data_IF_006745267152
#
_entry.id   IF_006745267152
#
_cell.length_a   1.000
_cell.length_b   1.000
_cell.length_c   1.000
_cell.angle_alpha   90.00
_cell.angle_beta   90.00
_cell.angle_gamma   90.00
#
_symmetry.space_group_name_H-M   'P 1'
#
loop_
_entity.id
_entity.type
_entity.pdbx_description
1 polymer ?
#
# COMPACT_ATOMS: atom_id res chain seq x y z
N UNK A 1 20.44 32.86 -27.12
CA UNK A 1 20.19 31.81 -26.42
C UNK A 1 18.97 31.46 -25.91
N UNK A 2 18.27 30.47 -25.94
CA UNK A 2 16.59 30.34 -26.12
C UNK A 2 16.64 28.88 -25.45
N UNK A 3 17.38 27.89 -24.30
CA UNK A 3 17.14 27.12 -23.80
C UNK A 3 16.98 26.61 -22.43
N UNK A 4 16.59 27.09 -21.90
CA UNK A 4 16.28 26.99 -20.01
C UNK A 4 14.97 26.86 -19.51
N UNK A 5 14.05 27.30 -19.53
CA UNK A 5 12.53 27.61 -18.77
C UNK A 5 11.82 26.26 -18.67
N UNK A 6 12.23 24.95 -19.70
CA UNK A 6 11.42 23.62 -19.53
C UNK A 6 11.71 22.71 -18.67
N UNK A 7 12.48 22.70 -17.83
CA UNK A 7 13.22 21.83 -16.88
C UNK A 7 12.55 21.56 -15.56
N UNK A 8 12.50 22.48 -15.21
CA UNK A 8 11.96 22.58 -13.70
C UNK A 8 10.74 22.80 -13.39
N UNK A 9 9.94 22.65 -14.51
CA UNK A 9 8.47 22.17 -14.23
C UNK A 9 8.28 20.23 -13.56
N UNK A 10 8.66 20.21 -14.51
CA UNK A 10 9.20 18.41 -14.72
C UNK A 10 9.75 17.64 -13.25
N UNK A 11 10.78 18.29 -12.44
CA UNK A 11 11.81 18.05 -11.73
C UNK A 11 10.48 18.44 -10.28
N UNK A 12 9.46 19.20 -10.19
CA UNK A 12 8.28 19.97 -9.40
C UNK A 12 7.47 18.60 -9.05
N UNK A 13 7.01 18.28 -10.54
CA UNK A 13 5.96 16.95 -10.13
C UNK A 13 6.84 15.53 -10.36
N UNK A 14 8.27 15.38 -10.24
CA UNK A 14 9.01 14.53 -9.33
C UNK A 14 8.97 14.41 -7.65
N UNK A 15 8.84 15.41 -7.10
CA UNK A 15 8.99 15.58 -5.91
C UNK A 15 7.75 15.57 -5.00
N UNK A 16 6.37 15.80 -6.10
CA UNK A 16 5.31 15.50 -5.38
C UNK A 16 5.31 13.54 -4.98
N UNK A 17 6.03 12.48 -5.44
CA UNK A 17 6.07 10.92 -5.20
C UNK A 17 6.99 10.62 -4.25
N UNK A 18 7.43 11.50 -3.18
CA UNK A 18 8.47 11.69 -2.37
C UNK A 18 7.86 10.93 -0.62
N UNK A 19 6.98 11.53 -0.60
CA UNK A 19 6.39 10.89 0.14
C UNK A 19 4.70 10.45 -0.05
N UNK A 20 4.88 9.25 0.43
CA UNK A 20 3.51 8.82 0.78
C UNK A 20 2.87 6.97 0.78
N UNK A 21 3.93 6.11 1.42
CA UNK A 21 3.25 4.56 1.31
C UNK A 21 3.90 4.78 2.73
N UNK A 22 3.08 5.28 3.88
CA UNK A 22 3.21 4.72 5.86
C UNK A 22 3.07 3.62 6.02
N UNK A 23 2.73 2.55 4.82
CA UNK A 23 2.79 1.13 5.07
C UNK A 23 3.55 0.34 4.41
N UNK A 24 4.84 0.24 5.00
CA UNK A 24 5.95 -1.03 3.95
C UNK A 24 6.18 -2.69 4.87
N UNK A 25 5.88 -3.45 3.98
CA UNK A 25 6.46 -4.67 4.43
C UNK A 25 6.86 -5.43 3.36
N UNK A 26 7.48 -6.56 3.70
CA UNK A 26 7.86 -7.60 2.79
C UNK A 26 7.21 -8.87 2.47
N UNK A 27 6.62 -9.39 0.97
CA UNK A 27 5.73 -10.12 1.29
C UNK A 27 6.37 -11.41 1.93
N UNK A 28 5.73 -12.81 3.19
CA UNK A 28 6.25 -13.62 3.53
C UNK A 28 5.53 -14.73 4.07
N UNK A 29 4.16 -14.79 3.19
CA UNK A 29 3.42 -15.67 3.21
C UNK A 29 3.52 -17.04 2.45
N UNK A 30 2.94 -18.14 2.75
CA UNK A 30 3.12 -19.59 2.26
C UNK A 30 3.59 -20.01 0.86
N UNK A 31 2.20 -18.94 0.09
CA UNK A 31 2.25 -18.98 -1.22
C UNK A 31 3.33 -18.83 -1.78
N UNK A 32 3.48 -19.37 -3.18
CA UNK A 32 4.59 -18.82 -3.89
C UNK A 32 4.28 -17.40 -4.66
N UNK A 33 3.01 -17.68 -4.89
CA UNK A 33 2.44 -16.13 -5.48
C UNK A 33 0.84 -15.49 -5.05
N UNK A 34 0.54 -14.40 -5.00
CA UNK A 34 -0.43 -13.91 -4.61
C UNK A 34 -1.14 -12.93 -5.44
N UNK A 35 -2.01 -13.03 -5.99
CA UNK A 35 -3.31 -12.68 -7.26
C UNK A 35 -4.32 -11.13 -6.74
N UNK A 36 -4.15 -10.99 -5.45
CA UNK A 36 -5.68 -10.29 -4.93
C UNK A 36 -4.80 -9.38 -4.04
N UNK A 37 -4.44 -8.38 -3.14
CA UNK A 37 -4.81 -7.34 -1.77
C UNK A 37 -5.96 -7.02 -1.61
N UNK A 38 -6.34 -7.13 -0.50
CA UNK A 38 -7.29 -6.46 0.11
C UNK A 38 -7.39 -5.73 1.50
N UNK A 39 -7.68 -4.61 1.07
CA UNK A 39 -7.48 -3.57 2.49
C UNK A 39 -8.68 -3.48 3.31
N UNK A 40 -8.49 -3.66 4.68
CA UNK A 40 -9.57 -3.42 5.46
C UNK A 40 -9.35 -2.22 6.05
N UNK A 41 -10.14 -0.80 6.80
CA UNK A 41 -10.49 -0.09 7.20
C UNK A 41 -11.06 -0.62 9.05
N UNK A 42 -10.30 -0.79 9.67
CA UNK A 42 -10.76 -0.83 10.80
C UNK A 42 -10.18 0.18 11.76
N UNK A 43 -10.00 1.49 11.40
CA UNK A 43 -9.91 2.87 11.73
C UNK A 43 -11.05 3.54 12.28
N UNK A 44 -10.75 4.54 12.86
CA UNK A 44 -12.47 5.31 13.13
C UNK A 44 -12.27 6.28 11.96
N UNK A 45 -11.58 6.70 11.08
CA UNK A 45 -11.60 7.18 9.69
C UNK A 45 -12.89 6.77 8.81
N UNK A 46 -13.73 7.78 7.84
CA UNK A 46 -14.69 7.59 7.36
C UNK A 46 -14.95 7.08 6.22
N UNK A 47 -13.87 7.50 5.40
CA UNK A 47 -13.59 7.33 3.83
C UNK A 47 -12.56 7.76 3.55
N UNK A 48 -11.37 6.80 2.80
CA UNK A 48 -10.52 7.56 2.21
C UNK A 48 -9.50 6.58 1.12
N UNK A 49 -9.01 6.98 0.12
CA UNK A 49 -8.49 6.60 -0.60
C UNK A 49 -7.58 6.00 -0.33
N UNK A 50 -6.67 4.45 -0.41
CA UNK A 50 -5.56 3.64 -0.67
C UNK A 50 -5.06 3.62 -2.31
N UNK A 51 -3.59 3.53 -2.57
CA UNK A 51 -2.61 2.84 -3.65
C UNK A 51 -1.89 1.85 -3.25
N UNK A 52 -2.07 0.86 -3.37
CA UNK A 52 -0.90 -0.30 -3.42
C UNK A 52 -0.13 -0.10 -4.15
N UNK A 53 1.19 -0.47 -3.63
CA UNK A 53 3.02 -0.50 -5.02
C UNK A 53 3.34 -1.54 -4.74
N UNK A 54 3.98 -2.12 -5.78
CA UNK A 54 5.66 -2.41 -5.74
C UNK A 54 6.78 -1.72 -5.22
N UNK A 55 7.43 -2.55 -3.96
CA UNK A 55 8.38 -1.38 -3.73
C UNK A 55 9.51 -2.10 -4.56
N UNK A 56 10.82 -0.81 -5.07
CA UNK A 56 11.98 -1.44 -5.03
C UNK A 56 13.46 -0.53 -3.94
N UNK A 57 13.98 -1.46 -3.84
CA UNK A 57 15.31 -1.08 -3.13
C UNK A 57 16.17 -0.04 -4.13
N UNK A 58 16.20 0.75 -3.52
CA UNK A 58 17.25 1.94 -4.73
C UNK A 58 18.16 2.69 -3.78
N UNK A 59 19.40 2.80 -3.35
CA UNK A 59 20.68 3.41 -2.90
C UNK A 59 19.75 2.82 -0.91
N UNK A 60 19.45 2.20 -0.50
CA UNK A 60 19.03 1.74 1.15
C UNK A 60 17.80 2.07 1.12
N UNK A 61 17.08 2.53 0.34
CA UNK A 61 15.81 2.82 0.21
C UNK A 61 14.59 2.52 -0.52
N UNK A 62 13.47 2.14 0.08
CA UNK A 62 12.34 1.33 -0.59
C UNK A 62 11.54 2.67 -1.52
N UNK A 63 11.45 2.51 -2.49
CA UNK A 63 10.74 3.23 -3.57
C UNK A 63 9.46 2.71 -3.99
N UNK A 64 8.55 3.41 -4.44
CA UNK A 64 6.95 3.08 -5.01
C UNK A 64 8.33 2.54 -6.51
N UNK A 65 7.75 1.70 -7.70
CA UNK A 65 8.26 1.00 -8.60
C UNK A 65 7.13 0.89 -9.73
N UNK A 66 6.05 0.16 -9.29
CA UNK A 66 4.80 0.03 -9.96
C UNK A 66 3.38 -0.10 -9.23
N UNK A 67 2.39 0.84 -9.69
CA UNK A 67 1.10 1.29 -8.86
C UNK A 67 0.44 -0.66 -9.22
N UNK A 68 0.09 -1.11 -8.20
CA UNK A 68 -0.87 -2.37 -8.33
C UNK A 68 -2.10 -1.92 -8.15
N UNK A 69 -2.58 -0.52 -7.49
CA UNK A 69 -4.28 -0.14 -7.77
C UNK A 69 -4.91 0.83 -6.23
N UNK A 70 -5.97 1.07 -6.76
CA UNK A 70 -6.56 2.21 -5.95
C UNK A 70 -7.81 1.22 -5.01
N UNK A 71 -7.57 1.79 -3.81
CA UNK A 71 -9.37 1.24 -3.27
C UNK A 71 -9.88 2.23 -2.50
N UNK A 72 -11.25 2.77 -2.07
CA UNK A 72 -11.73 3.71 -1.42
C UNK A 72 -12.46 3.08 -0.21
N UNK A 73 -11.28 3.64 0.64
CA UNK A 73 -12.51 2.16 2.15
C UNK A 73 -13.03 3.31 2.61
N UNK A 74 -14.83 2.54 2.91
CA UNK A 74 -14.95 3.16 3.79
C UNK A 74 -15.24 2.73 5.37
N UNK A 75 -16.39 3.88 6.22
CA UNK A 75 -16.23 3.20 7.36
C UNK A 75 -17.17 1.67 7.88
N UNK A 76 -16.42 1.15 8.57
CA UNK A 76 -17.01 0.09 8.66
C UNK A 76 -17.33 -1.23 7.13
N UNK A 77 -16.90 -0.79 6.03
CA UNK A 77 -16.80 -0.70 4.72
C UNK A 77 -16.26 -2.45 4.77
N UNK A 78 -16.73 -2.90 3.93
CA UNK A 78 -16.26 -4.09 2.86
C UNK A 78 -15.10 -3.98 2.49
N UNK A 79 -13.91 -4.84 2.66
CA UNK A 79 -13.56 -5.54 1.99
C UNK A 79 -12.99 -5.07 0.40
N UNK A 80 -12.83 -3.68 -0.07
CA UNK A 80 -12.11 -3.93 -1.07
C UNK A 80 -10.77 -4.07 -1.31
N UNK A 81 -11.01 -4.73 -2.66
CA UNK A 81 -10.11 -5.75 -3.55
C UNK A 81 -9.32 -5.09 -4.65
N UNK A 82 -8.07 -5.06 -4.70
CA UNK A 82 -6.91 -4.99 -5.65
C UNK A 82 -7.03 -6.37 -6.27
N UNK A 83 -7.68 -6.73 -7.63
CA UNK A 83 -6.96 -8.00 -8.11
C UNK A 83 -5.66 -7.72 -8.79
N UNK A 84 -4.58 -8.37 -9.03
CA UNK A 84 -3.24 -7.73 -9.24
C UNK A 84 -2.86 -8.75 -10.43
N UNK A 85 -2.96 -8.33 -11.54
CA UNK A 85 -2.58 -8.78 -13.39
C UNK A 85 -1.21 -9.29 -13.03
N UNK A 86 -0.39 -8.79 -12.29
CA UNK A 86 0.88 -9.31 -12.21
C UNK A 86 0.99 -10.04 -10.86
N UNK A 87 1.12 -11.18 -10.94
CA UNK A 87 1.19 -12.23 -9.50
C UNK A 87 2.31 -11.56 -9.09
N UNK A 88 2.18 -11.35 -7.45
CA UNK A 88 3.21 -10.70 -6.37
C UNK A 88 3.69 -12.13 -5.79
N UNK A 89 5.23 -11.53 -6.08
CA UNK A 89 5.40 -12.93 -5.05
C UNK A 89 6.35 -12.99 -3.90
N UNK A 90 6.37 -14.48 -3.25
CA UNK A 90 6.86 -14.46 -2.00
C UNK A 90 8.20 -13.43 -2.47
N UNK A 91 8.95 -12.53 -1.37
CA UNK A 91 10.02 -11.82 -0.83
C UNK A 91 9.84 -10.50 -1.72
N UNK A 92 8.72 -10.02 -2.32
CA UNK A 92 8.29 -8.41 -2.90
C UNK A 92 8.67 -7.57 -1.64
N UNK A 93 8.96 -6.43 -2.39
CA UNK A 93 8.17 -5.56 -0.71
C UNK A 93 7.53 -4.44 -1.56
N UNK A 94 6.36 -4.45 -0.68
CA UNK A 94 4.93 -3.89 -0.84
C UNK A 94 5.03 -2.59 0.03
N UNK A 95 4.10 -1.67 -0.41
CA UNK A 95 3.90 -0.28 -0.24
C UNK A 95 2.48 0.11 -0.34
N UNK A 96 1.84 0.54 0.65
CA UNK A 96 0.02 1.29 0.76
C UNK A 96 0.29 2.38 1.02
N UNK A 97 -0.38 3.29 0.18
CA UNK A 97 -0.31 5.00 0.47
C UNK A 97 -1.52 5.01 1.69
N UNK A 98 -1.54 5.80 2.98
CA UNK A 98 -2.73 5.95 3.63
C UNK A 98 -2.84 7.28 3.93
N UNK A 99 -3.59 8.47 3.51
CA UNK A 99 -3.66 10.13 3.63
C UNK A 99 -3.88 10.07 5.31
N UNK A 100 -3.12 11.45 5.47
CA UNK A 100 -2.96 11.93 6.64
C UNK A 100 -4.07 11.63 7.72
N UNK A 101 -5.26 12.03 6.85
CA UNK A 101 -6.26 12.08 7.64
C UNK A 101 -6.70 11.13 8.31
N UNK A 102 -6.35 10.07 8.16
CA UNK A 102 -6.94 8.51 8.75
C UNK A 102 -6.54 8.47 10.57
N UNK A 103 -5.49 9.51 10.97
CA UNK A 103 -4.65 10.02 11.77
C UNK A 103 -3.38 8.85 12.63
N UNK A 104 -3.58 8.54 13.56
CA UNK A 104 -2.67 7.43 13.96
C UNK A 104 -2.97 6.44 13.74
N UNK A 105 -2.85 5.32 12.85
CA UNK A 105 -2.82 3.87 12.78
C UNK A 105 -2.24 2.90 12.84
N UNK A 106 -2.17 1.57 13.39
CA UNK A 106 -1.54 0.30 13.35
C UNK A 106 -1.78 -0.61 11.65
N UNK A 107 -0.96 -1.86 10.99
CA UNK A 107 -1.72 -2.55 10.69
C UNK A 107 -1.32 -3.78 10.94
N UNK A 108 -1.99 -4.65 10.46
CA UNK A 108 -1.52 -6.13 10.31
C UNK A 108 -1.43 -6.79 8.99
N UNK A 109 -1.03 -7.79 8.58
CA UNK A 109 -0.32 -8.52 7.28
C UNK A 109 -1.46 -10.13 7.87
N UNK A 110 -1.99 -10.26 6.97
CA UNK A 110 -2.34 -11.74 6.50
C UNK A 110 -2.54 -12.39 5.73
N UNK A 111 -1.83 -12.81 5.14
CA UNK A 111 -1.66 -14.23 4.13
C UNK A 111 -2.82 -15.26 4.09
N UNK A 112 -3.87 -15.52 3.05
CA UNK A 112 -4.37 -16.61 2.97
C UNK A 112 -4.75 -16.92 1.55
N UNK A 113 -4.86 -18.39 1.50
CA UNK A 113 -4.60 -19.38 0.66
C UNK A 113 -6.06 -20.17 0.57
N UNK A 114 -6.79 -19.44 -0.70
CA UNK A 114 -8.36 -19.67 -0.74
C UNK A 114 -8.27 -20.87 -2.13
N UNK A 115 -8.99 -21.38 -2.40
CA UNK A 115 -9.01 -22.68 -3.47
C UNK A 115 -8.69 -21.76 -5.09
N UNK A 116 -9.34 -20.66 -5.27
CA UNK A 116 -9.43 -19.63 -6.25
C UNK A 116 -8.70 -18.73 -6.24
N UNK A 117 -8.18 -18.22 -5.22
CA UNK A 117 -7.39 -17.19 -5.56
C UNK A 117 -6.18 -16.70 -3.84
N UNK A 118 -4.95 -16.09 -3.90
CA UNK A 118 -4.19 -16.06 -3.10
C UNK A 118 -3.72 -14.70 -2.87
N UNK A 119 -4.47 -14.23 -1.26
CA UNK A 119 -4.73 -13.11 -1.00
C UNK A 119 -3.75 -12.62 -0.34
N UNK A 120 -3.09 -11.28 -0.23
CA UNK A 120 -2.74 -10.45 0.82
C UNK A 120 -3.78 -9.82 1.33
N UNK A 121 -3.92 -9.86 2.86
CA UNK A 121 -4.58 -9.01 3.45
C UNK A 121 -4.24 -8.12 4.36
N UNK A 122 -4.59 -6.25 4.36
CA UNK A 122 -3.89 -5.46 4.92
C UNK A 122 -4.90 -4.75 5.73
N UNK A 123 -5.46 -4.58 7.07
CA UNK A 123 -6.27 -4.64 8.33
C UNK A 123 -5.43 -3.37 8.61
N UNK A 124 -5.68 -1.73 8.00
CA UNK A 124 -5.68 -1.07 8.95
C UNK A 124 -6.43 -0.73 10.41
N UNK A 125 -5.49 -0.42 11.23
CA UNK A 125 -6.32 -0.51 12.98
C UNK A 125 -5.89 0.55 13.29
N UNK A 126 -7.23 1.27 13.99
CA UNK A 126 -7.17 2.40 14.65
C UNK A 126 -6.37 2.42 15.57
N UNK A 127 -5.62 3.50 16.56
CA UNK A 127 -4.53 3.57 17.78
C UNK A 127 -5.27 3.13 19.40
N UNK A 128 -6.32 3.21 19.01
CA UNK A 128 -7.19 2.56 20.37
C UNK A 128 -7.28 1.10 20.04
N UNK A 129 -7.57 0.53 19.09
CA UNK A 129 -7.07 -1.28 19.17
C UNK A 129 -6.22 -1.86 20.51
N UNK A 130 -6.68 -2.55 20.96
CA UNK A 130 -5.45 -3.60 21.88
C UNK A 130 -4.56 -3.95 20.86
N UNK A 131 -4.84 -4.29 19.30
CA UNK A 131 -4.19 -4.64 18.30
C UNK A 131 -2.74 -3.52 18.29
N UNK A 132 -2.86 -2.23 18.03
CA UNK A 132 -1.90 -1.27 18.00
C UNK A 132 -0.42 -1.12 17.89
N UNK A 133 0.00 -2.46 18.51
CA UNK A 133 1.77 -2.03 18.34
C UNK A 133 2.44 -3.23 17.76
N UNK A 134 2.68 -3.31 16.84
CA UNK A 134 3.58 -4.13 15.85
C UNK A 134 3.35 -5.59 15.79
N UNK A 135 3.32 -5.62 14.25
CA UNK A 135 3.83 -7.14 13.60
C UNK A 135 4.38 -6.88 12.00
#
# INVERSE_FOLDING_TARGET
MKKTCVAIFAALMALSVLGAENVKFKVGGSAKRYNQIKVFNNTNATDFDCEAFVLEERDGKLVAQESLGKVHLRKNGGDDTITVVSLIKRGTNLGLTVPEKVGEFSYVIEYKNYPLFDVIEIKLVGADSPLGKEF
#
